data_IF_512386815191
#
_entry.id   IF_512386815191
#
_cell.length_a   1.000
_cell.length_b   1.000
_cell.length_c   1.000
_cell.angle_alpha   90.00
_cell.angle_beta   90.00
_cell.angle_gamma   90.00
#
_symmetry.space_group_name_H-M   'P 1'
#
loop_
_entity.id
_entity.type
_entity.pdbx_description
1 polymer ?
#
# COMPACT_ATOMS: atom_id res chain seq x y z
N UNK A 1 -0.23 -3.06 40.63
CA UNK A 1 0.28 -2.95 39.82
C UNK A 1 -0.89 -3.09 38.43
N UNK A 2 -1.38 -2.03 38.39
CA UNK A 2 -2.22 -2.16 37.37
C UNK A 2 -1.99 -1.50 36.41
N UNK A 3 -2.93 -3.00 35.28
CA UNK A 3 -3.12 -2.77 33.96
C UNK A 3 -3.53 -1.11 33.33
N UNK A 4 -2.37 -1.03 32.40
CA UNK A 4 -2.65 0.51 31.91
C UNK A 4 -3.16 -0.41 31.08
N UNK A 5 -5.01 0.57 30.94
CA UNK A 5 -5.75 0.87 29.84
C UNK A 5 -5.36 1.32 28.86
N UNK A 6 -4.54 1.04 27.90
CA UNK A 6 -4.40 1.66 26.41
C UNK A 6 -5.60 1.32 25.54
N UNK A 7 -6.67 2.39 25.62
CA UNK A 7 -7.85 2.09 24.35
C UNK A 7 -7.99 3.65 24.65
N UNK A 8 -7.43 4.57 24.83
CA UNK A 8 -7.40 6.22 24.06
C UNK A 8 -7.68 6.11 22.56
N UNK A 9 -8.57 5.34 22.24
CA UNK A 9 -9.44 5.20 20.69
C UNK A 9 -10.39 5.97 20.22
N UNK A 10 -10.52 7.16 21.40
CA UNK A 10 -11.99 7.34 21.37
C UNK A 10 -12.20 8.79 20.79
N UNK A 11 -11.07 9.24 19.82
CA UNK A 11 -10.86 11.05 19.60
C UNK A 11 -10.49 11.02 18.00
N UNK A 12 -9.88 10.10 17.58
CA UNK A 12 -9.77 10.38 15.86
C UNK A 12 -10.82 9.87 14.69
N UNK A 13 -11.68 11.26 14.68
CA UNK A 13 -12.40 11.61 13.78
C UNK A 13 -11.92 10.50 12.14
N UNK A 14 -12.97 9.66 12.00
CA UNK A 14 -12.77 8.36 10.89
C UNK A 14 -12.39 9.57 9.48
N UNK A 15 -11.32 9.99 9.50
CA UNK A 15 -11.48 10.44 7.89
C UNK A 15 -11.02 10.05 6.73
N UNK A 16 -11.94 9.66 5.94
CA UNK A 16 -11.63 8.30 4.82
C UNK A 16 -10.47 9.09 4.08
N UNK A 17 -9.62 7.99 3.72
CA UNK A 17 -8.21 8.70 3.13
C UNK A 17 -8.15 8.70 1.21
N UNK A 18 -8.02 9.32 0.72
CA UNK A 18 -7.95 9.49 -0.61
C UNK A 18 -6.16 8.61 -0.84
N UNK A 19 -6.72 7.33 -1.40
CA UNK A 19 -5.39 6.54 -2.62
C UNK A 19 -5.62 6.58 -4.13
N UNK A 20 -4.45 6.22 -4.35
CA UNK A 20 -4.71 5.86 -6.37
C UNK A 20 -4.02 4.59 -5.90
N UNK A 21 -5.45 4.17 -7.18
CA UNK A 21 -5.21 2.70 -7.35
C UNK A 21 -4.63 2.89 -8.71
N UNK A 22 -2.95 1.89 -8.94
CA UNK A 22 -2.49 1.98 -10.11
C UNK A 22 -2.12 0.77 -10.64
N UNK A 23 -2.42 0.67 -12.10
CA UNK A 23 -2.45 -0.63 -13.00
C UNK A 23 -1.60 -0.56 -13.97
N UNK A 24 -0.71 -1.70 -14.35
CA UNK A 24 0.30 -1.74 -14.99
C UNK A 24 -0.44 -2.37 -16.30
N UNK A 25 -0.48 -1.88 -17.58
CA UNK A 25 -0.61 -2.35 -19.17
C UNK A 25 0.35 -3.35 -19.61
N UNK A 26 1.66 -3.84 -19.02
CA UNK A 26 2.12 -5.01 -18.85
C UNK A 26 2.90 -5.52 -17.85
N UNK A 27 3.32 -6.71 -17.73
CA UNK A 27 3.76 -7.30 -16.33
C UNK A 27 5.45 -6.80 -16.64
N UNK A 28 5.59 -6.01 -15.39
CA UNK A 28 7.05 -5.42 -15.68
C UNK A 28 7.57 -5.21 -14.20
N UNK A 29 8.95 -5.92 -14.06
CA UNK A 29 9.43 -5.77 -12.53
C UNK A 29 9.78 -4.85 -12.01
N UNK A 30 9.34 -4.25 -10.53
CA UNK A 30 9.59 -2.85 -9.97
C UNK A 30 10.22 -2.38 -10.29
N UNK A 31 12.05 -2.47 -10.43
CA UNK A 31 12.94 -2.30 -10.42
C UNK A 31 12.97 -1.01 -11.79
N UNK A 32 12.20 -2.03 -12.96
CA UNK A 32 12.14 -1.11 -14.28
C UNK A 32 11.47 0.06 -14.61
N UNK A 33 10.14 -0.13 -13.42
CA UNK A 33 9.05 0.71 -13.12
C UNK A 33 9.59 1.65 -12.62
N UNK A 34 10.59 1.60 -11.66
CA UNK A 34 10.60 2.25 -10.54
C UNK A 34 11.58 3.55 -11.24
N UNK A 35 12.48 2.92 -11.91
CA UNK A 35 13.44 3.17 -12.57
C UNK A 35 12.69 4.19 -14.04
N UNK A 36 11.63 4.18 -14.59
CA UNK A 36 11.48 4.96 -15.53
C UNK A 36 10.44 5.93 -15.15
N UNK A 37 9.61 5.93 -13.74
CA UNK A 37 9.18 6.94 -12.90
C UNK A 37 10.32 7.95 -12.60
N UNK A 38 11.53 7.46 -11.87
CA UNK A 38 12.54 8.56 -11.38
C UNK A 38 12.92 8.77 -12.36
N UNK A 39 12.80 8.42 -13.91
CA UNK A 39 13.49 9.56 -14.70
C UNK A 39 12.85 10.80 -15.35
N UNK A 40 11.20 10.24 -15.42
CA UNK A 40 10.17 10.93 -15.76
C UNK A 40 10.25 11.94 -14.56
N UNK A 41 10.53 12.23 -13.47
CA UNK A 41 10.00 12.78 -12.52
C UNK A 41 10.97 13.60 -11.34
N UNK A 42 10.92 14.66 -11.18
CA UNK A 42 11.31 15.22 -10.33
C UNK A 42 11.30 14.58 -8.97
N UNK A 43 10.74 13.46 -8.34
CA UNK A 43 10.78 12.33 -7.29
C UNK A 43 11.35 11.44 -7.68
N UNK A 44 12.06 10.94 -6.74
CA UNK A 44 13.47 9.60 -7.05
C UNK A 44 12.07 9.15 -5.78
N UNK A 45 11.27 7.73 -6.24
CA UNK A 45 10.94 6.72 -5.54
C UNK A 45 12.02 5.73 -4.82
N UNK A 46 12.41 5.31 -3.73
CA UNK A 46 13.33 4.56 -3.41
C UNK A 46 12.29 3.72 -2.66
N UNK A 47 13.41 1.75 -2.56
CA UNK A 47 12.76 0.96 -1.71
C UNK A 47 13.07 1.04 -0.15
N UNK A 48 11.64 0.88 0.50
CA UNK A 48 11.32 0.98 2.16
C UNK A 48 11.23 -0.08 2.51
N UNK A 49 11.64 -0.22 3.61
CA UNK A 49 11.16 -1.84 4.90
C UNK A 49 9.42 -2.04 4.03
N UNK A 50 9.12 -3.07 3.67
CA UNK A 50 8.16 -3.97 3.56
C UNK A 50 6.87 -3.99 4.52
N UNK A 51 5.52 -3.50 4.27
CA UNK A 51 5.14 -3.85 4.78
C UNK A 51 4.47 -4.94 5.57
N UNK A 52 4.29 -5.37 6.64
CA UNK A 52 3.92 -6.61 7.19
C UNK A 52 2.57 -6.99 7.60
N UNK A 53 2.14 -7.67 7.08
CA UNK A 53 0.70 -7.71 7.35
C UNK A 53 0.76 -9.40 8.01
N UNK A 54 0.29 -9.05 9.60
CA UNK A 54 0.46 -10.68 10.04
C UNK A 54 -0.73 -11.38 9.82
N UNK A 55 -0.55 -12.53 9.23
CA UNK A 55 -1.70 -13.68 9.61
C UNK A 55 -2.08 -14.08 10.36
N UNK A 56 -3.09 -15.85 10.25
CA UNK A 56 -3.17 -16.41 11.65
C UNK A 56 -1.80 -17.50 11.04
N UNK A 57 -1.80 -17.93 9.50
CA UNK A 57 -0.80 -19.00 9.39
C UNK A 57 0.30 -18.19 8.47
N UNK A 58 0.61 -17.22 8.02
CA UNK A 58 1.57 -16.49 6.94
C UNK A 58 1.74 -15.12 7.72
N UNK A 59 2.83 -14.64 7.70
CA UNK A 59 2.84 -13.20 8.01
C UNK A 59 3.65 -12.68 6.54
N UNK A 60 2.57 -11.73 5.35
CA UNK A 60 3.13 -11.19 4.13
C UNK A 60 3.59 -10.00 4.21
N UNK A 61 4.62 -10.31 2.93
CA UNK A 61 5.53 -8.92 2.75
C UNK A 61 5.05 -8.20 1.52
N UNK A 62 4.55 -6.67 1.84
CA UNK A 62 4.33 -5.81 1.03
C UNK A 62 4.73 -4.82 0.24
N UNK A 63 6.11 -4.91 -0.83
CA UNK A 63 7.03 -3.92 -1.09
C UNK A 63 6.14 -2.84 -1.30
N UNK A 64 7.19 -1.65 -0.52
CA UNK A 64 6.91 -0.26 -0.32
C UNK A 64 8.05 0.81 -1.15
N UNK A 65 7.66 1.64 -1.69
CA UNK A 65 8.51 2.46 -2.65
C UNK A 65 8.03 3.71 -2.08
N UNK A 66 9.07 4.73 -1.76
CA UNK A 66 8.77 6.43 -1.44
C UNK A 66 9.55 6.97 -2.02
N UNK A 67 9.01 8.10 -2.35
CA UNK A 67 9.58 9.52 -2.54
C UNK A 67 8.69 10.84 -2.02
N UNK A 68 9.74 11.63 -1.56
CA UNK A 68 9.89 13.04 -1.11
C UNK A 68 9.66 14.22 -2.05
N UNK A 69 8.38 14.98 -2.19
CA UNK A 69 8.27 16.21 -2.37
C UNK A 69 8.74 17.17 -2.03
N UNK A 70 9.88 17.91 -2.26
CA UNK A 70 10.07 18.96 -1.46
C UNK A 70 9.48 20.02 -1.43
N UNK A 71 8.57 20.26 -2.54
CA UNK A 71 7.97 21.78 -2.97
C UNK A 71 7.08 21.91 -1.79
N UNK A 72 6.03 20.35 -2.21
CA UNK A 72 4.64 20.37 -1.59
C UNK A 72 4.87 19.84 0.15
N UNK A 73 5.90 18.75 0.42
CA UNK A 73 6.64 18.68 1.66
C UNK A 73 5.40 17.33 2.05
N UNK A 74 5.36 16.57 0.79
CA UNK A 74 4.33 15.62 0.18
C UNK A 74 5.34 14.43 0.64
N UNK A 75 5.27 13.08 1.03
CA UNK A 75 5.59 12.06 1.08
C UNK A 75 4.52 11.18 0.15
N UNK A 76 5.07 10.46 -1.16
CA UNK A 76 4.01 9.38 -2.13
C UNK A 76 4.40 8.44 -1.56
N UNK A 77 4.11 7.08 -1.38
CA UNK A 77 4.31 6.12 -0.61
C UNK A 77 3.52 4.87 -1.99
N UNK A 78 4.27 4.33 -2.97
CA UNK A 78 3.25 3.16 -3.56
C UNK A 78 3.97 2.10 -2.84
N UNK A 79 2.95 1.47 -2.66
CA UNK A 79 2.39 0.04 -2.09
C UNK A 79 1.89 -1.01 -2.95
N UNK A 80 2.99 -2.14 -3.32
CA UNK A 80 2.19 -3.52 -3.93
C UNK A 80 0.89 -4.07 -3.07
N UNK A 81 0.17 -4.23 -4.21
CA UNK A 81 -0.94 -4.52 -3.40
C UNK A 81 -1.16 -6.15 -3.32
N UNK A 82 -0.64 -6.87 -3.93
CA UNK A 82 0.04 -8.01 -3.38
C UNK A 82 1.00 -8.24 -2.81
N UNK A 83 0.95 -9.45 -2.18
CA UNK A 83 1.94 -9.64 -1.21
C UNK A 83 3.04 -10.51 -2.09
N UNK A 84 4.61 -9.87 -2.15
CA UNK A 84 6.25 -10.44 -2.44
C UNK A 84 6.65 -11.66 -2.20
N UNK A 85 5.91 -12.14 -0.67
CA UNK A 85 6.52 -12.77 0.08
C UNK A 85 5.41 -13.56 0.94
N UNK A 86 5.54 -14.44 1.42
CA UNK A 86 4.48 -15.10 2.23
C UNK A 86 5.40 -15.97 3.39
N UNK A 87 5.43 -15.81 4.70
CA UNK A 87 6.21 -16.78 5.31
C UNK A 87 5.06 -17.39 6.37
N UNK A 88 5.19 -19.00 6.32
CA UNK A 88 4.69 -19.58 7.35
C UNK A 88 4.85 -19.63 8.51
N UNK A 89 3.85 -19.73 9.94
CA UNK A 89 4.16 -19.44 10.73
C UNK A 89 3.97 -21.25 11.66
N UNK A 90 2.88 -21.13 11.22
CA UNK A 90 2.26 -22.95 11.13
C UNK A 90 1.49 -22.94 10.28
N UNK A 91 1.33 -24.52 10.50
CA UNK A 91 0.88 -25.48 9.25
C UNK A 91 -0.70 -25.16 9.38
N UNK A 92 -1.01 -25.45 8.43
CA UNK A 92 -2.86 -25.35 8.57
C UNK A 92 -3.26 -26.62 8.06
N UNK A 93 -4.33 -26.82 9.30
CA UNK A 93 -4.94 -28.41 9.79
C UNK A 93 -6.33 -28.06 9.76
N UNK A 94 -6.50 -26.95 9.38
CA UNK A 94 -8.56 -26.82 9.25
C UNK A 94 -8.97 -26.88 7.70
N UNK A 95 -9.37 -27.47 7.55
CA UNK A 95 -10.26 -27.84 6.30
C UNK A 95 -10.94 -26.66 5.91
N UNK A 96 -11.30 -25.22 6.61
CA UNK A 96 -12.04 -24.66 6.12
C UNK A 96 -11.84 -22.76 6.31
N UNK A 97 -10.28 -22.74 6.42
CA UNK A 97 -9.60 -21.39 7.02
C UNK A 97 -9.32 -21.19 5.24
N UNK A 98 -9.39 -19.90 5.06
CA UNK A 98 -9.98 -19.38 3.51
C UNK A 98 -8.47 -18.16 3.60
N UNK A 99 -7.31 -18.79 4.76
CA UNK A 99 -6.01 -17.99 4.52
C UNK A 99 -5.37 -18.82 3.28
N UNK A 100 -4.98 -18.17 2.43
CA UNK A 100 -3.88 -18.76 1.50
C UNK A 100 -2.50 -17.98 1.50
N UNK A 101 -1.24 -18.59 0.69
CA UNK A 101 -0.13 -18.09 0.70
C UNK A 101 0.23 -16.76 -0.26
N UNK A 102 -0.66 -16.25 -0.95
CA UNK A 102 -0.82 -14.85 -1.54
C UNK A 102 -1.83 -13.86 -0.53
N UNK A 103 -1.86 -13.10 -0.36
CA UNK A 103 -2.59 -12.00 -0.02
C UNK A 103 -2.51 -11.09 -1.08
N UNK A 104 -3.67 -9.82 -0.82
CA UNK A 104 -3.86 -9.02 -1.57
C UNK A 104 -4.48 -8.13 -0.32
N UNK A 105 -3.91 -6.33 -0.62
CA UNK A 105 -4.50 -5.57 0.61
C UNK A 105 -5.88 -4.94 -0.04
N UNK A 106 -5.95 -4.99 -1.25
CA UNK A 106 -7.58 -4.94 -1.73
C UNK A 106 -8.07 -5.44 -2.31
N UNK A 107 -8.29 -7.16 -2.12
CA UNK A 107 -8.96 -8.42 -2.44
C UNK A 107 -10.24 -7.93 -3.79
N UNK A 108 -10.71 -7.16 -3.23
CA UNK A 108 -11.72 -6.70 -4.46
C UNK A 108 -11.29 -6.15 -5.95
N UNK A 109 -9.92 -5.94 -5.87
CA UNK A 109 -9.50 -5.11 -7.03
C UNK A 109 -8.10 -5.93 -7.17
N UNK A 110 -7.91 -7.02 -7.55
CA UNK A 110 -6.87 -8.28 -7.92
C UNK A 110 -5.87 -7.46 -9.14
N UNK A 111 -6.86 -6.90 -10.52
CA UNK A 111 -5.87 -5.85 -11.23
C UNK A 111 -4.73 -4.62 -10.83
N UNK A 112 -5.21 -4.34 -9.80
CA UNK A 112 -3.95 -3.34 -9.23
C UNK A 112 -2.83 -4.41 -9.02
N UNK A 113 -1.82 -3.30 -9.62
CA UNK A 113 -0.66 -3.64 -8.97
C UNK A 113 0.10 -2.91 -8.08
N UNK A 114 -0.28 -1.66 -7.40
CA UNK A 114 0.29 -0.68 -6.82
C UNK A 114 -1.21 0.38 -6.26
N UNK A 115 -0.76 0.09 -4.68
CA UNK A 115 -1.71 1.50 -4.42
C UNK A 115 -0.84 2.52 -3.91
N UNK A 116 -1.24 3.39 -4.48
CA UNK A 116 -0.57 4.92 -4.55
C UNK A 116 -1.15 5.24 -2.96
N UNK A 117 -0.25 6.23 -2.14
CA UNK A 117 -0.74 6.64 -0.88
C UNK A 117 0.20 7.99 -1.01
N UNK A 118 -0.68 8.72 -0.25
CA UNK A 118 0.32 10.23 0.23
C UNK A 118 0.39 10.59 1.85
N UNK A 119 0.73 11.32 2.28
CA UNK A 119 0.92 11.66 3.71
C UNK A 119 0.02 13.19 3.78
N UNK A 120 -0.56 13.56 2.53
CA UNK A 120 -1.69 14.63 3.00
C UNK A 120 -3.22 13.73 2.50
N UNK A 121 -4.01 14.72 3.37
CA UNK A 121 -5.55 14.13 3.72
C UNK A 121 -6.37 14.42 1.92
N UNK A 122 -6.00 15.18 1.04
CA UNK A 122 -6.46 15.76 -0.46
C UNK A 122 -5.31 15.59 -1.46
N UNK A 123 -4.25 14.41 -1.97
CA UNK A 123 -3.31 14.36 -2.13
C UNK A 123 -3.85 14.66 -3.93
N UNK A 124 -3.10 15.66 -4.72
CA UNK A 124 -2.52 15.25 -5.87
C UNK A 124 -1.47 14.43 -6.54
N UNK A 125 -2.33 13.48 -7.00
CA UNK A 125 -1.60 12.48 -7.36
C UNK A 125 -1.01 12.66 -9.13
N UNK A 126 -1.75 13.83 -9.69
CA UNK A 126 -1.64 13.54 -11.27
C UNK A 126 0.08 14.97 -11.17
N UNK A 127 0.60 15.35 -9.87
CA UNK A 127 2.08 15.46 -9.97
C UNK A 127 3.41 14.64 -10.30
N UNK A 128 2.84 13.02 -10.19
CA UNK A 128 3.56 11.84 -10.92
C UNK A 128 3.12 11.67 -12.19
N UNK A 129 4.19 11.45 -13.33
CA UNK A 129 4.28 11.54 -14.16
C UNK A 129 4.91 10.21 -14.20
N UNK A 130 3.59 9.26 -14.67
CA UNK A 130 3.47 7.90 -15.20
C UNK A 130 3.69 7.46 -16.69
N UNK A 131 4.74 6.26 -17.34
CA UNK A 131 5.35 6.53 -18.12
C UNK A 131 3.88 5.87 -19.01
N UNK A 132 3.38 7.02 -19.92
CA UNK A 132 1.89 6.85 -20.67
C UNK A 132 1.88 5.48 -21.34
N UNK A 133 2.64 4.31 -21.68
CA UNK A 133 2.91 3.26 -22.25
C UNK A 133 2.70 2.21 -21.46
N UNK A 134 2.98 2.26 -19.99
CA UNK A 134 3.40 1.25 -19.16
C UNK A 134 2.02 1.57 -18.17
N UNK A 135 1.54 2.16 -18.08
CA UNK A 135 0.30 2.38 -16.87
C UNK A 135 -0.60 3.15 -17.28
N UNK A 136 -1.82 2.69 -17.14
CA UNK A 136 -3.10 3.42 -17.13
C UNK A 136 -3.46 4.14 -15.95
N UNK A 137 -3.85 5.47 -16.55
CA UNK A 137 -4.61 6.50 -15.81
C UNK A 137 -4.87 6.10 -14.53
N UNK A 138 -4.14 6.93 -13.49
CA UNK A 138 -4.32 6.29 -11.70
C UNK A 138 -6.06 7.12 -11.79
N UNK A 139 -6.75 5.65 -10.98
CA UNK A 139 -7.55 5.63 -10.15
C UNK A 139 -7.65 6.46 -9.08
N UNK A 140 -8.45 7.40 -8.78
CA UNK A 140 -8.66 7.15 -7.32
C UNK A 140 -9.77 7.02 -6.51
N UNK A 141 -9.67 6.65 -5.34
CA UNK A 141 -10.38 5.63 -4.59
C UNK A 141 -10.19 6.14 -3.14
N UNK A 142 -11.52 6.28 -2.72
CA UNK A 142 -11.87 6.61 -1.30
C UNK A 142 -11.53 5.28 -0.23
N UNK A 143 -10.60 5.48 0.77
CA UNK A 143 -10.72 4.07 1.68
C UNK A 143 -11.26 4.60 2.68
N UNK A 144 -12.46 3.81 3.43
CA UNK A 144 -13.05 4.28 4.51
C UNK A 144 -12.68 3.45 5.70
N UNK A 145 -12.55 4.04 6.83
CA UNK A 145 -12.07 3.49 7.93
C UNK A 145 -12.37 1.70 8.40
N UNK A 146 -13.59 1.25 7.71
CA UNK A 146 -14.05 0.04 7.67
C UNK A 146 -13.36 -0.99 6.54
N UNK A 147 -12.28 -0.54 6.12
CA UNK A 147 -11.82 -1.26 5.50
C UNK A 147 -10.24 -1.86 5.99
N UNK A 148 -9.93 -3.30 6.07
CA UNK A 148 -9.00 -3.75 6.42
C UNK A 148 -7.70 -2.97 6.14
N UNK A 149 -7.11 -2.43 4.97
CA UNK A 149 -6.60 -1.91 4.44
C UNK A 149 -6.04 -0.32 5.32
N UNK A 150 -6.71 0.53 5.39
CA UNK A 150 -7.29 2.06 6.23
C UNK A 150 -6.37 1.73 7.75
N UNK A 151 -6.73 0.73 8.56
CA UNK A 151 -5.92 0.14 9.81
C UNK A 151 -4.53 0.16 9.53
N UNK A 152 -4.03 -0.64 8.30
CA UNK A 152 -3.03 -1.42 7.68
C UNK A 152 -1.97 0.21 7.46
N UNK A 153 -2.53 1.25 6.72
CA UNK A 153 -1.61 2.43 6.36
C UNK A 153 -1.51 3.23 7.29
N UNK A 154 -2.84 3.29 8.32
CA UNK A 154 -2.37 4.46 9.80
C UNK A 154 -1.25 4.10 10.44
N UNK A 155 -0.97 2.15 10.38
CA UNK A 155 0.21 1.81 11.98
C UNK A 155 1.14 1.86 11.21
N UNK A 156 2.10 2.14 9.58
CA UNK A 156 3.19 2.76 9.00
C UNK A 156 3.68 3.83 8.84
N UNK A 157 2.53 4.76 9.17
CA UNK A 157 3.14 6.31 8.88
C UNK A 157 3.61 6.71 10.37
#
# INVERSE_FOLDING_TARGET
MEIQKLYDLDDIEFEDIAIGLVRLAKDIPAHEFFYKINQANNLSFSRKKDLVFHGGYYDYFFPRFEAYHKYSKTCFTFISNKSSESKQKKVQTELFTEEENIKFLLNNQVDVEYILHSSEQFPDFSVILLPENLVFPIQDYTLSSDEELYQIIQYYE
#
